data_IF_962438920748
#
_entry.id   IF_962438920748
#
_cell.length_a   1.000
_cell.length_b   1.000
_cell.length_c   1.000
_cell.angle_alpha   90.00
_cell.angle_beta   90.00
_cell.angle_gamma   90.00
#
_symmetry.space_group_name_H-M   'P 1'
#
loop_
_entity.id
_entity.type
_entity.pdbx_description
1 polymer ?
#
# COMPACT_ATOMS: atom_id res chain seq x y z
N UNK A 1 12.40 -8.37 30.33
CA UNK A 1 12.94 -7.62 28.90
C UNK A 1 14.02 -7.23 29.32
N UNK A 2 15.14 -7.27 28.69
CA UNK A 2 16.46 -6.30 28.61
C UNK A 2 16.11 -5.15 27.66
N UNK A 3 16.11 -4.15 27.91
CA UNK A 3 16.52 -2.86 26.62
C UNK A 3 17.75 -1.81 26.80
N UNK A 4 18.64 -2.85 27.10
CA UNK A 4 19.93 -1.83 26.90
C UNK A 4 20.83 -2.92 26.15
N UNK A 5 21.97 -2.65 25.42
CA UNK A 5 22.97 -2.83 24.43
C UNK A 5 24.17 -2.62 24.74
N UNK A 6 25.66 -3.00 24.88
CA UNK A 6 27.00 -2.31 25.04
C UNK A 6 27.68 -2.31 23.62
N UNK A 7 28.25 -1.05 22.54
CA UNK A 7 28.40 -1.23 21.55
C UNK A 7 29.60 -0.49 21.66
N UNK A 8 31.23 -0.97 21.54
CA UNK A 8 32.33 -0.40 21.26
C UNK A 8 32.51 0.35 22.85
N UNK A 9 32.08 -0.67 23.74
CA UNK A 9 32.21 -0.35 24.96
C UNK A 9 31.34 0.55 25.92
N UNK A 10 31.03 1.38 25.22
CA UNK A 10 29.58 2.37 25.14
C UNK A 10 28.23 1.58 25.95
N UNK A 11 27.73 1.88 26.98
CA UNK A 11 26.60 1.01 26.97
C UNK A 11 25.13 2.12 26.81
N UNK A 12 24.17 1.53 26.09
CA UNK A 12 23.14 1.98 25.39
C UNK A 12 21.28 1.53 26.19
N UNK A 13 20.65 2.75 26.72
CA UNK A 13 19.70 2.04 27.69
C UNK A 13 18.41 2.65 27.16
N UNK A 14 17.41 1.83 26.78
CA UNK A 14 16.30 2.66 26.17
C UNK A 14 14.90 2.32 27.12
N UNK A 15 14.24 3.58 27.25
CA UNK A 15 13.62 3.67 28.32
C UNK A 15 11.87 2.16 28.00
N UNK A 16 11.64 2.11 26.63
CA UNK A 16 10.16 1.39 26.51
C UNK A 16 10.52 0.52 24.68
N UNK A 17 10.00 -0.38 24.59
CA UNK A 17 10.13 -1.16 23.43
C UNK A 17 9.78 0.02 22.20
N UNK A 18 9.20 0.65 22.20
CA UNK A 18 8.35 1.87 21.73
C UNK A 18 9.76 2.80 21.08
N UNK A 19 10.66 3.11 21.65
CA UNK A 19 11.62 3.80 21.74
C UNK A 19 12.49 3.24 21.11
N UNK A 20 12.74 1.81 21.19
CA UNK A 20 13.60 0.57 20.56
C UNK A 20 13.30 0.46 19.10
N UNK A 21 11.78 0.49 18.88
CA UNK A 21 11.69 0.10 17.37
C UNK A 21 11.81 2.18 16.73
N UNK A 22 11.57 2.70 17.27
CA UNK A 22 12.12 4.13 17.05
C UNK A 22 13.55 4.44 16.48
N UNK A 23 14.23 3.99 17.54
CA UNK A 23 15.54 4.16 17.65
C UNK A 23 16.27 3.44 16.47
N UNK A 24 15.66 1.72 16.13
CA UNK A 24 16.09 0.99 15.02
C UNK A 24 15.88 1.25 13.57
N UNK A 25 14.64 2.07 13.44
CA UNK A 25 14.76 2.50 11.96
C UNK A 25 16.09 3.34 11.58
N UNK A 26 15.74 2.63 10.20
CA UNK A 26 16.59 3.10 8.99
C UNK A 26 16.16 5.40 9.03
N UNK A 27 17.50 5.65 8.53
CA UNK A 27 16.98 7.13 9.04
C UNK A 27 16.24 7.41 7.86
N UNK A 28 14.88 8.69 8.87
CA UNK A 28 13.91 8.97 8.16
C UNK A 28 13.50 10.59 8.79
N UNK A 29 13.20 11.16 7.61
CA UNK A 29 13.30 12.89 7.82
C UNK A 29 12.01 13.20 9.10
N UNK A 30 11.04 11.93 8.95
CA UNK A 30 9.65 12.27 9.97
C UNK A 30 10.19 11.89 11.11
N UNK A 31 10.93 11.30 11.03
CA UNK A 31 11.19 10.24 12.48
C UNK A 31 12.05 11.87 13.15
N UNK A 32 12.86 12.41 12.52
CA UNK A 32 13.99 12.93 12.45
C UNK A 32 13.08 14.47 13.75
N UNK A 33 11.70 14.68 12.76
CA UNK A 33 10.99 15.79 13.08
C UNK A 33 10.40 15.84 13.96
N UNK A 34 9.81 14.31 14.27
CA UNK A 34 9.25 14.15 15.47
C UNK A 34 9.88 13.74 16.35
N UNK A 35 11.39 14.12 16.66
CA UNK A 35 12.23 13.66 17.95
C UNK A 35 12.41 12.18 18.39
N UNK A 36 12.07 11.49 17.30
CA UNK A 36 12.22 9.80 18.24
C UNK A 36 13.24 8.99 17.24
N UNK A 37 13.58 10.06 16.56
CA UNK A 37 14.91 9.00 15.33
C UNK A 37 16.14 8.99 16.47
N UNK A 38 17.05 8.15 16.35
CA UNK A 38 18.44 7.56 16.81
C UNK A 38 19.11 9.02 16.55
N UNK A 39 19.68 9.50 17.45
CA UNK A 39 20.79 10.52 17.56
C UNK A 39 21.55 10.36 17.12
N UNK A 40 22.24 8.65 17.05
CA UNK A 40 23.58 8.59 16.08
C UNK A 40 23.72 7.13 15.32
N UNK A 41 24.27 6.94 14.28
CA UNK A 41 24.27 5.31 14.27
C UNK A 41 24.84 4.32 14.50
N UNK A 42 25.26 4.78 15.64
CA UNK A 42 25.66 3.72 16.79
C UNK A 42 24.37 3.15 17.41
N UNK A 43 23.78 4.62 18.47
CA UNK A 43 22.93 4.25 18.98
C UNK A 43 21.48 3.55 17.87
N UNK A 44 21.23 3.55 16.55
CA UNK A 44 20.94 3.60 15.68
C UNK A 44 21.30 1.37 15.75
N UNK A 45 22.14 1.30 15.77
CA UNK A 45 23.16 -0.12 15.47
C UNK A 45 22.85 -0.95 16.84
N UNK A 46 22.79 -0.24 18.38
CA UNK A 46 22.60 -0.70 19.60
C UNK A 46 20.89 -0.64 19.58
N UNK A 47 20.17 -0.14 19.23
CA UNK A 47 18.77 -0.41 19.24
C UNK A 47 18.09 -1.33 18.30
N UNK A 48 19.01 -1.65 17.56
CA UNK A 48 18.76 -3.06 16.14
C UNK A 48 18.65 -4.35 17.24
N UNK A 49 20.24 -4.26 17.73
CA UNK A 49 20.73 -5.31 18.55
C UNK A 49 19.83 -5.12 19.64
N UNK A 50 19.46 -4.84 20.46
CA UNK A 50 18.30 -5.00 21.32
C UNK A 50 17.10 -5.64 20.93
N UNK A 51 16.56 -4.96 19.60
CA UNK A 51 15.15 -5.43 19.29
C UNK A 51 15.34 -6.64 18.33
N UNK A 52 16.57 -7.08 18.31
CA UNK A 52 16.64 -8.68 17.38
C UNK A 52 16.89 -9.24 18.55
N UNK A 53 17.15 -9.15 20.04
CA UNK A 53 16.77 -10.21 20.87
C UNK A 53 15.30 -9.66 21.61
N UNK A 54 14.28 -9.09 21.20
CA UNK A 54 13.05 -9.25 21.73
C UNK A 54 12.04 -10.04 21.12
N UNK A 55 11.32 -10.81 22.26
CA UNK A 55 10.80 -11.86 21.52
C UNK A 55 9.58 -11.14 20.95
N UNK A 56 8.35 -12.02 19.97
CA UNK A 56 7.16 -11.56 19.50
C UNK A 56 5.86 -11.31 20.32
N UNK A 57 6.25 -12.27 21.47
CA UNK A 57 5.40 -11.47 22.86
C UNK A 57 5.77 -10.60 23.72
N UNK A 58 7.23 -10.22 23.68
CA UNK A 58 7.44 -9.28 24.52
C UNK A 58 6.83 -7.91 23.39
N UNK A 59 6.76 -7.65 22.44
CA UNK A 59 6.43 -7.20 21.72
C UNK A 59 4.78 -6.89 21.79
N UNK A 60 4.58 -7.99 21.86
CA UNK A 60 2.95 -7.85 21.81
C UNK A 60 1.75 -7.28 22.90
N UNK A 61 3.05 -7.29 24.17
CA UNK A 61 2.84 -6.97 25.41
C UNK A 61 3.20 -5.85 25.79
N UNK A 62 3.65 -5.27 25.02
CA UNK A 62 4.13 -3.64 24.55
C UNK A 62 3.57 -2.89 23.53
N UNK A 63 2.59 -2.61 23.17
CA UNK A 63 1.81 -2.08 22.26
C UNK A 63 2.09 -0.62 22.41
N UNK A 64 2.35 -0.01 21.00
CA UNK A 64 3.31 1.73 20.58
C UNK A 64 2.13 2.36 21.69
N UNK A 65 0.85 2.32 21.26
CA UNK A 65 -0.19 2.73 21.79
C UNK A 65 -1.02 2.35 22.20
N UNK A 66 -1.50 2.33 23.88
CA UNK A 66 -1.95 1.70 24.80
C UNK A 66 -3.65 0.63 24.30
N UNK A 67 -3.79 -0.24 24.64
CA UNK A 67 -5.12 -0.95 24.08
C UNK A 67 -6.62 0.06 24.89
N UNK A 68 -6.37 0.93 25.54
CA UNK A 68 -7.64 1.40 26.36
C UNK A 68 -7.36 3.15 25.83
N UNK A 69 -6.38 3.16 25.04
CA UNK A 69 -6.23 4.91 24.20
C UNK A 69 -6.56 4.75 23.06
N UNK A 70 -6.62 3.14 22.10
CA UNK A 70 -6.66 3.03 20.25
C UNK A 70 -7.24 2.27 20.17
N UNK A 71 -8.38 2.64 19.32
CA UNK A 71 -9.40 1.57 18.55
C UNK A 71 -8.22 0.70 17.60
N UNK A 72 -7.44 1.52 16.90
CA UNK A 72 -6.72 0.35 16.00
C UNK A 72 -5.82 -0.23 17.04
N UNK A 73 -5.21 -0.54 18.07
CA UNK A 73 -4.43 -1.54 19.14
C UNK A 73 -5.77 -2.51 19.55
N UNK A 74 -6.88 -2.01 19.92
CA UNK A 74 -8.21 -2.55 20.14
C UNK A 74 -8.27 -3.98 18.77
N UNK A 75 -8.33 -3.07 18.01
CA UNK A 75 -8.87 -3.82 16.73
C UNK A 75 -7.42 -4.89 16.39
N UNK A 76 -6.41 -4.87 16.21
CA UNK A 76 -5.27 -5.69 15.87
C UNK A 76 -5.41 -6.74 17.13
N UNK A 77 -5.34 -6.66 18.70
CA UNK A 77 -5.16 -7.21 19.87
C UNK A 77 -6.20 -8.20 19.66
N UNK A 78 -7.67 -7.74 19.22
CA UNK A 78 -8.53 -8.90 19.16
C UNK A 78 -9.18 -9.39 18.26
N UNK A 79 -8.69 -9.26 17.47
CA UNK A 79 -8.59 -10.02 16.25
C UNK A 79 -7.12 -11.35 15.25
N UNK A 80 -6.34 -11.10 16.76
CA UNK A 80 -5.08 -12.17 16.54
C UNK A 80 -5.43 -13.54 16.38
N UNK A 81 -5.35 -13.94 15.25
CA UNK A 81 -4.95 -15.65 15.62
C UNK A 81 -4.00 -16.20 16.47
N UNK A 82 -4.58 -16.39 17.58
CA UNK A 82 -4.15 -17.09 18.86
C UNK A 82 -2.81 -18.02 18.70
N UNK A 83 -3.71 -19.25 18.15
CA UNK A 83 -3.02 -20.73 17.59
C UNK A 83 -1.79 -20.33 16.54
N UNK A 84 -2.46 -19.05 15.27
CA UNK A 84 -0.90 -18.97 14.49
C UNK A 84 0.23 -18.29 15.50
N UNK A 85 -0.34 -17.37 16.45
CA UNK A 85 0.66 -16.44 17.43
C UNK A 85 1.24 -17.53 18.23
N UNK A 86 0.26 -18.41 18.74
CA UNK A 86 1.38 -19.31 19.98
C UNK A 86 2.83 -20.44 18.88
N UNK A 87 2.16 -20.41 17.45
CA UNK A 87 3.38 -21.15 16.85
C UNK A 87 4.73 -20.32 16.69
N UNK A 88 4.66 -18.89 17.20
CA UNK A 88 5.56 -17.61 16.91
C UNK A 88 6.47 -16.84 17.87
N UNK A 89 5.23 -16.96 18.93
CA UNK A 89 5.69 -16.00 20.01
C UNK A 89 6.70 -16.10 20.68
N UNK A 90 7.39 -17.22 20.91
CA UNK A 90 8.85 -17.64 21.20
C UNK A 90 10.12 -16.98 20.75
N UNK A 91 9.71 -16.96 18.76
CA UNK A 91 10.91 -16.49 18.57
C UNK A 91 11.30 -14.83 18.72
N UNK A 92 12.30 -14.52 18.78
CA UNK A 92 12.51 -12.88 18.95
C UNK A 92 13.20 -12.36 17.55
N UNK A 93 12.73 -11.74 17.17
CA UNK A 93 12.73 -10.97 16.08
C UNK A 93 13.75 -10.94 15.09
N UNK A 94 15.34 -11.24 15.28
CA UNK A 94 15.91 -11.44 15.01
C UNK A 94 16.09 -13.29 14.05
N UNK A 95 15.35 -13.87 14.93
CA UNK A 95 15.08 -15.54 14.90
C UNK A 95 14.16 -15.79 13.92
N UNK A 96 12.69 -14.61 13.83
CA UNK A 96 12.07 -14.56 12.78
C UNK A 96 12.90 -14.31 11.43
N UNK A 97 13.29 -13.09 11.08
CA UNK A 97 14.33 -12.56 9.98
C UNK A 97 14.78 -13.43 9.64
N UNK A 98 15.47 -14.52 10.42
CA UNK A 98 16.13 -15.62 9.07
C UNK A 98 15.27 -17.07 9.24
N UNK A 99 14.40 -16.91 9.91
CA UNK A 99 13.53 -17.70 9.19
C UNK A 99 12.43 -16.91 8.10
N UNK A 100 12.13 -16.04 7.87
CA UNK A 100 11.73 -15.43 6.81
C UNK A 100 12.54 -15.64 5.67
N UNK A 101 13.93 -15.73 5.84
CA UNK A 101 15.13 -15.28 4.83
C UNK A 101 15.57 -16.80 3.73
N UNK A 102 15.62 -18.03 5.12
CA UNK A 102 15.63 -19.47 4.45
C UNK A 102 15.42 -19.31 2.86
N UNK A 103 15.69 -20.25 2.35
CA UNK A 103 15.42 -20.87 1.49
C UNK A 103 14.40 -21.77 1.03
N UNK A 104 14.19 -22.65 2.34
CA UNK A 104 13.26 -23.49 2.88
C UNK A 104 11.93 -22.91 3.35
N UNK A 105 11.60 -21.75 4.02
CA UNK A 105 10.56 -21.05 3.87
C UNK A 105 9.93 -20.40 2.72
N UNK A 106 8.50 -21.05 2.25
CA UNK A 106 7.69 -20.83 1.22
C UNK A 106 6.76 -19.96 2.16
N UNK A 107 5.91 -19.42 0.56
CA UNK A 107 5.45 -17.94 1.08
C UNK A 107 3.59 -19.05 1.81
N UNK A 108 3.23 -20.43 1.74
CA UNK A 108 2.88 -20.74 1.89
C UNK A 108 2.64 -20.96 4.00
N UNK A 109 4.03 -21.47 3.72
CA UNK A 109 4.62 -21.42 5.71
C UNK A 109 4.47 -19.96 6.07
N UNK A 110 5.15 -18.95 5.26
CA UNK A 110 4.61 -17.65 5.42
C UNK A 110 3.34 -17.34 5.88
N UNK A 111 2.38 -17.52 4.93
CA UNK A 111 1.22 -16.86 5.17
C UNK A 111 0.30 -17.76 6.61
N UNK A 112 0.39 -19.15 6.84
CA UNK A 112 0.19 -19.84 8.13
C UNK A 112 0.26 -18.64 9.09
N UNK A 113 1.66 -18.10 9.40
CA UNK A 113 1.84 -17.27 10.42
C UNK A 113 1.32 -15.93 10.60
N UNK A 114 0.57 -15.35 9.23
CA UNK A 114 0.58 -14.53 8.90
C UNK A 114 -0.57 -13.76 9.69
N UNK A 115 -1.75 -14.47 10.70
CA UNK A 115 -2.29 -14.15 11.23
C UNK A 115 -2.33 -13.78 12.47
N UNK A 116 -1.33 -14.51 12.90
CA UNK A 116 -0.27 -14.67 14.29
C UNK A 116 0.27 -13.18 14.69
N UNK A 117 0.54 -12.47 13.33
CA UNK A 117 1.67 -11.03 13.53
C UNK A 117 0.77 -10.20 13.79
N UNK A 118 1.46 -9.22 14.64
CA UNK A 118 0.92 -8.05 15.08
C UNK A 118 1.49 -6.79 14.04
N UNK A 119 1.46 -5.85 13.69
CA UNK A 119 1.90 -4.44 13.04
C UNK A 119 3.38 -4.06 13.82
N UNK A 120 3.17 -4.33 14.99
CA UNK A 120 4.74 -4.28 15.34
C UNK A 120 5.99 -5.11 15.19
N UNK A 121 5.28 -6.68 15.60
CA UNK A 121 6.02 -7.88 14.71
C UNK A 121 6.34 -7.71 13.33
N UNK A 122 5.68 -7.00 12.64
CA UNK A 122 6.17 -6.87 10.81
C UNK A 122 7.02 -5.50 10.85
N UNK A 123 6.74 -4.51 11.24
CA UNK A 123 7.67 -3.21 11.42
C UNK A 123 8.66 -3.49 12.60
N UNK A 124 9.12 -4.09 13.15
CA UNK A 124 10.46 -5.12 13.95
C UNK A 124 11.33 -5.43 13.33
N UNK A 125 10.74 -6.34 12.23
CA UNK A 125 11.53 -7.25 11.61
C UNK A 125 11.82 -6.67 10.32
N UNK A 126 11.05 -6.19 9.45
CA UNK A 126 11.16 -5.23 8.35
C UNK A 126 12.88 -4.12 9.17
N UNK A 127 13.49 -3.55 10.34
CA UNK A 127 14.10 -2.76 10.84
C UNK A 127 15.72 -3.21 10.98
N UNK A 128 15.18 -4.66 10.70
CA UNK A 128 16.54 -5.70 10.86
C UNK A 128 16.79 -6.10 9.35
N UNK A 129 16.04 -5.62 8.21
CA UNK A 129 16.06 -6.60 6.82
C UNK A 129 16.92 -5.28 5.67
N UNK A 130 17.51 -5.32 5.02
CA UNK A 130 18.68 -4.91 4.11
C UNK A 130 17.21 -4.43 3.02
N UNK A 131 17.55 -3.53 2.18
CA UNK A 131 16.56 -3.51 0.78
C UNK A 131 16.32 -4.88 0.12
N UNK A 132 17.58 -5.94 -0.15
CA UNK A 132 17.13 -6.87 -0.64
C UNK A 132 16.52 -7.68 0.22
N UNK A 133 16.92 -8.42 1.52
CA UNK A 133 15.97 -9.17 2.30
C UNK A 133 14.61 -8.89 2.47
N UNK A 134 14.43 -7.35 2.40
CA UNK A 134 12.79 -7.03 2.13
C UNK A 134 11.82 -7.41 0.76
N UNK A 135 12.68 -7.29 -0.48
CA UNK A 135 12.48 -7.93 -1.86
C UNK A 135 12.41 -9.46 -1.73
N UNK A 136 13.42 -10.05 -1.21
CA UNK A 136 13.52 -11.49 -1.38
C UNK A 136 12.14 -12.26 -0.40
N UNK A 137 11.82 -11.66 0.63
CA UNK A 137 10.73 -12.00 1.31
C UNK A 137 9.61 -11.44 0.86
N UNK A 138 9.06 -10.03 0.06
CA UNK A 138 8.00 -9.62 -0.28
C UNK A 138 7.50 -10.52 -1.55
N UNK A 139 8.47 -11.43 -2.50
CA UNK A 139 8.69 -11.77 -3.61
C UNK A 139 7.62 -13.52 -3.13
N UNK A 140 8.27 -14.00 -2.06
CA UNK A 140 7.63 -15.01 -1.43
C UNK A 140 5.98 -14.74 -0.90
N UNK A 141 6.28 -13.86 -0.54
CA UNK A 141 4.70 -13.64 -0.19
C UNK A 141 3.52 -13.09 -1.55
N UNK A 142 2.80 -14.14 -1.70
CA UNK A 142 1.66 -13.93 -2.38
C UNK A 142 0.04 -13.64 -2.04
N UNK A 143 -0.20 -12.84 -2.46
CA UNK A 143 -1.60 -12.51 -2.07
C UNK A 143 -2.38 -12.42 -3.38
N UNK A 144 -3.93 -13.50 -3.51
CA UNK A 144 -4.61 -13.23 -4.91
C UNK A 144 -5.80 -13.09 -3.70
N UNK A 145 -6.43 -11.74 -5.04
CA UNK A 145 -7.42 -10.99 -4.47
C UNK A 145 -8.50 -11.50 -5.70
N UNK A 146 -9.73 -10.90 -5.70
CA UNK A 146 -10.85 -10.72 -6.64
C UNK A 146 -11.99 -10.04 -6.71
N UNK A 147 -12.09 -8.83 -7.38
CA UNK A 147 -13.27 -8.34 -7.72
C UNK A 147 -13.57 -8.70 -8.87
N UNK A 148 -13.99 -7.98 -9.82
CA UNK A 148 -14.36 -8.37 -11.24
C UNK A 148 -13.05 -9.30 -12.48
N UNK A 149 -11.24 -8.98 -11.94
CA UNK A 149 -10.71 -9.50 -12.01
C UNK A 149 -9.58 -10.23 -11.06
N UNK A 150 -8.74 -11.00 -11.38
CA UNK A 150 -8.05 -12.04 -10.35
C UNK A 150 -6.82 -10.85 -10.35
N UNK A 151 -6.16 -10.32 -9.05
CA UNK A 151 -4.99 -10.10 -8.94
C UNK A 151 -4.13 -11.06 -8.41
N UNK A 152 -2.59 -10.14 -7.80
CA UNK A 152 -1.42 -11.32 -7.47
C UNK A 152 -1.38 -13.01 -7.87
N UNK A 153 -1.85 -13.09 -8.93
CA UNK A 153 -1.27 -14.44 -9.67
C UNK A 153 0.34 -14.33 -9.80
N UNK A 154 0.99 -15.28 -9.94
CA UNK A 154 2.07 -15.69 -10.58
C UNK A 154 2.27 -14.35 -11.96
N UNK A 155 3.34 -14.14 -12.38
CA UNK A 155 3.85 -13.65 -13.51
C UNK A 155 3.56 -12.17 -14.02
N UNK A 156 2.16 -11.98 -13.06
CA UNK A 156 1.70 -10.62 -13.17
C UNK A 156 2.15 -9.02 -12.42
N UNK A 157 1.77 -8.31 -12.92
CA UNK A 157 2.04 -6.70 -12.33
C UNK A 157 0.90 -5.94 -13.01
N UNK A 158 0.01 -5.75 -12.28
CA UNK A 158 -1.33 -4.96 -12.80
C UNK A 158 -1.20 -3.24 -12.54
N UNK A 159 -1.51 -2.67 -12.94
CA UNK A 159 -2.07 -1.14 -13.17
C UNK A 159 -2.76 -0.82 -12.57
N UNK A 160 -2.86 0.20 -11.56
CA UNK A 160 -3.87 0.95 -11.45
C UNK A 160 -3.80 2.50 -12.48
N UNK A 161 -4.81 2.69 -13.19
CA UNK A 161 -4.88 3.56 -13.88
C UNK A 161 -5.52 4.89 -13.16
N UNK A 162 -4.97 5.92 -13.17
CA UNK A 162 -5.44 7.19 -12.45
C UNK A 162 -5.59 8.36 -13.67
N UNK A 163 -6.65 8.69 -14.20
CA UNK A 163 -7.35 9.44 -14.75
C UNK A 163 -8.09 10.94 -14.56
N UNK A 164 -7.55 11.45 -13.62
CA UNK A 164 -7.55 12.37 -12.78
C UNK A 164 -7.41 13.63 -13.73
N UNK A 165 -9.14 14.81 -13.51
CA UNK A 165 -9.10 16.03 -14.41
C UNK A 165 -9.29 17.38 -13.03
N UNK A 166 -8.73 18.28 -13.41
CA UNK A 166 -8.55 18.94 -12.56
C UNK A 166 -9.54 19.99 -12.11
N UNK A 167 -11.03 19.97 -12.60
CA UNK A 167 -12.08 20.67 -12.47
C UNK A 167 -13.10 19.21 -13.06
N UNK A 168 -13.35 18.20 -12.99
CA UNK A 168 -14.16 16.83 -12.88
C UNK A 168 -14.81 16.89 -14.08
N UNK A 169 -14.06 17.25 -15.10
CA UNK A 169 -14.61 17.10 -16.61
C UNK A 169 -14.55 15.69 -16.84
N UNK A 170 -15.65 14.98 -16.84
CA UNK A 170 -16.19 13.72 -17.34
C UNK A 170 -14.88 13.32 -18.62
N UNK A 171 -15.68 13.84 -19.96
CA UNK A 171 -15.17 13.96 -20.85
C UNK A 171 -13.57 13.94 -20.84
N UNK A 172 -13.19 14.58 -20.31
CA UNK A 172 -11.04 14.60 -20.17
C UNK A 172 -10.63 13.40 -19.43
N UNK A 173 -11.71 13.45 -18.40
CA UNK A 173 -11.49 11.92 -17.66
C UNK A 173 -11.70 10.48 -18.79
N UNK A 174 -12.43 10.16 -19.29
CA UNK A 174 -12.81 9.82 -20.56
C UNK A 174 -11.54 9.07 -21.68
N UNK A 175 -11.72 10.57 -21.99
CA UNK A 175 -10.15 10.88 -22.83
C UNK A 175 -8.96 10.19 -22.25
N UNK A 176 -8.67 10.76 -20.83
CA UNK A 176 -7.37 10.11 -20.50
C UNK A 176 -7.27 8.47 -19.97
N UNK A 177 -8.66 7.68 -19.92
CA UNK A 177 -8.62 6.60 -19.33
C UNK A 177 -8.49 5.81 -20.50
N UNK A 178 -9.51 6.12 -21.75
CA UNK A 178 -9.18 5.09 -22.87
C UNK A 178 -7.30 5.91 -23.28
N UNK A 179 -6.85 6.73 -22.92
CA UNK A 179 -5.26 6.71 -23.30
C UNK A 179 -4.83 5.30 -22.60
N UNK A 180 -5.02 5.46 -20.76
CA UNK A 180 -4.11 4.90 -19.95
C UNK A 180 -4.60 2.93 -20.82
N UNK A 181 -6.05 3.00 -20.85
CA UNK A 181 -6.36 1.42 -21.36
C UNK A 181 -5.68 1.41 -22.55
N UNK A 182 -5.54 1.85 -23.50
CA UNK A 182 -4.66 1.85 -24.73
C UNK A 182 -3.16 1.65 -25.06
N UNK A 183 -2.48 1.87 -23.65
CA UNK A 183 -1.51 1.22 -23.02
C UNK A 183 -1.12 0.20 -22.44
N UNK A 184 -2.31 -0.17 -22.33
CA UNK A 184 -2.60 -1.86 -20.95
C UNK A 184 -2.78 -1.79 -19.60
N UNK A 185 -2.89 -0.28 -18.95
CA UNK A 185 -3.15 -0.05 -17.85
C UNK A 185 -4.44 -0.12 -17.73
N UNK A 186 -4.75 -0.35 -16.70
CA UNK A 186 -6.07 0.20 -15.98
C UNK A 186 -6.78 -1.91 -15.00
N UNK A 187 -5.70 -2.72 -15.41
CA UNK A 187 -6.58 -4.05 -14.79
C UNK A 187 -6.57 -4.22 -13.45
N UNK A 188 -5.85 -3.29 -12.54
CA UNK A 188 -5.93 -3.46 -10.75
C UNK A 188 -7.04 -2.52 -10.52
N UNK A 189 -7.67 -1.60 -11.51
CA UNK A 189 -8.69 -0.10 -11.18
C UNK A 189 -8.55 1.16 -12.44
N UNK A 190 -9.53 1.49 -12.52
CA UNK A 190 -9.71 2.90 -12.35
C UNK A 190 -9.97 3.91 -11.97
N UNK A 191 -9.41 4.29 -11.22
CA UNK A 191 -9.49 5.44 -10.10
C UNK A 191 -9.58 6.67 -10.56
N UNK A 192 -10.06 7.78 -9.95
CA UNK A 192 -10.37 8.96 -10.32
C UNK A 192 -10.19 9.65 -8.84
N UNK A 193 -9.36 10.62 -8.48
CA UNK A 193 -9.27 10.95 -7.60
C UNK A 193 -10.45 12.56 -7.83
N UNK A 194 -11.42 12.84 -7.43
CA UNK A 194 -12.32 13.97 -7.73
C UNK A 194 -11.82 15.08 -7.09
N UNK A 195 -11.57 16.08 -8.15
CA UNK A 195 -11.66 17.54 -7.56
C UNK A 195 -12.30 18.21 -6.20
N UNK A 196 -13.83 17.56 -6.71
CA UNK A 196 -14.86 17.49 -5.88
C UNK A 196 -15.29 16.77 -5.34
N UNK A 197 -15.23 16.84 -3.76
CA UNK A 197 -15.82 15.67 -2.72
C UNK A 197 -17.12 15.96 -2.91
N UNK A 198 -18.28 15.16 -3.95
CA UNK A 198 -19.67 15.21 -3.76
C UNK A 198 -20.26 14.14 -4.00
N UNK A 199 -21.34 13.71 -3.95
CA UNK A 199 -22.39 12.59 -4.06
C UNK A 199 -22.84 12.42 -5.61
N UNK A 200 -23.02 13.56 -5.93
CA UNK A 200 -23.40 13.44 -7.35
C UNK A 200 -22.21 13.75 -8.33
N UNK A 201 -21.34 14.69 -8.21
CA UNK A 201 -19.87 14.75 -8.82
C UNK A 201 -19.37 12.57 -8.84
N UNK A 202 -19.33 12.30 -7.75
CA UNK A 202 -19.00 11.27 -7.56
C UNK A 202 -19.50 10.49 -8.18
N UNK A 203 -21.18 9.92 -8.20
CA UNK A 203 -21.94 9.23 -8.55
C UNK A 203 -21.74 9.45 -10.57
N UNK A 204 -21.51 10.61 -10.83
CA UNK A 204 -21.87 11.42 -12.20
C UNK A 204 -20.54 10.44 -12.97
N UNK A 205 -19.45 10.59 -12.16
CA UNK A 205 -18.05 9.94 -12.63
C UNK A 205 -17.66 8.42 -12.94
N UNK A 206 -18.79 7.52 -11.40
CA UNK A 206 -18.94 6.23 -11.67
C UNK A 206 -19.81 5.73 -12.49
N UNK A 207 -20.91 6.10 -13.00
CA UNK A 207 -21.60 5.98 -14.15
C UNK A 207 -21.64 5.91 -15.45
N UNK A 208 -20.39 7.19 -15.91
CA UNK A 208 -19.52 7.16 -16.96
C UNK A 208 -18.36 5.80 -16.90
N UNK A 209 -17.66 5.92 -16.10
CA UNK A 209 -16.66 4.69 -16.47
C UNK A 209 -17.52 3.18 -16.15
N UNK A 210 -18.86 3.00 -15.79
CA UNK A 210 -18.79 2.10 -16.07
C UNK A 210 -20.17 2.34 -17.04
N UNK A 211 -20.22 3.20 -18.23
CA UNK A 211 -20.40 3.41 -19.51
C UNK A 211 -19.78 2.72 -20.18
N UNK A 212 -18.15 3.44 -19.96
CA UNK A 212 -17.26 2.93 -21.31
C UNK A 212 -16.43 1.64 -20.82
N UNK A 213 -16.24 0.55 -19.25
CA UNK A 213 -16.22 -0.23 -19.34
C UNK A 213 -17.51 -1.46 -20.29
N UNK A 214 -19.05 -0.85 -20.07
CA UNK A 214 -19.49 -2.04 -20.18
C UNK A 214 -20.08 -2.03 -21.88
N UNK A 215 -19.72 -1.11 -22.42
CA UNK A 215 -19.65 -0.48 -24.02
C UNK A 215 -18.17 -1.16 -24.82
N UNK A 216 -16.91 -1.43 -23.82
CA UNK A 216 -16.25 -2.13 -24.86
C UNK A 216 -15.42 -3.45 -24.00
N UNK A 217 -16.39 -3.97 -22.79
CA UNK A 217 -16.18 -5.14 -22.17
C UNK A 217 -15.14 -5.27 -21.85
N UNK A 218 -14.55 -3.87 -21.02
CA UNK A 218 -13.47 -3.87 -20.78
C UNK A 218 -13.22 -4.87 -19.09
N UNK A 219 -12.63 -5.87 -18.65
CA UNK A 219 -12.16 -6.71 -17.39
C UNK A 219 -11.51 -5.79 -16.58
N UNK A 220 -12.19 -5.12 -16.31
CA UNK A 220 -11.86 -4.55 -14.99
C UNK A 220 -12.79 -3.69 -14.03
N UNK A 221 -12.56 -2.86 -12.76
CA UNK A 221 -13.43 -2.42 -11.92
C UNK A 221 -13.02 -0.72 -11.76
N UNK A 222 -14.11 0.29 -11.22
CA UNK A 222 -13.82 1.61 -11.01
C UNK A 222 -13.81 1.85 -9.80
N UNK A 223 -13.49 3.14 -9.39
CA UNK A 223 -13.56 3.59 -8.11
C UNK A 223 -13.60 5.15 -8.47
N UNK A 224 -14.30 5.81 -7.68
CA UNK A 224 -13.99 7.56 -7.47
C UNK A 224 -13.19 7.78 -6.08
N UNK A 225 -12.41 7.69 -6.04
CA UNK A 225 -11.55 8.21 -4.32
C UNK A 225 -11.87 9.83 -3.35
N UNK A 226 -13.13 9.58 -3.19
CA UNK A 226 -14.19 10.65 -2.37
C UNK A 226 -14.02 10.22 -0.83
N UNK A 227 -14.39 10.87 -0.14
CA UNK A 227 -14.45 10.38 1.25
C UNK A 227 -15.49 9.43 1.03
N UNK A 228 -15.48 8.29 2.07
CA UNK A 228 -16.18 7.21 2.50
C UNK A 228 -17.59 7.50 2.51
N UNK A 229 -17.58 8.48 3.28
CA UNK A 229 -19.65 8.91 3.37
C UNK A 229 -20.05 9.66 2.20
N UNK A 230 -18.99 10.54 1.62
CA UNK A 230 -19.58 10.44 0.46
C UNK A 230 -19.94 9.47 -0.87
N UNK A 231 -18.79 8.25 -0.55
CA UNK A 231 -19.12 7.51 -1.42
C UNK A 231 -20.27 6.51 -1.15
N UNK A 232 -20.54 6.75 0.15
CA UNK A 232 -21.97 5.87 0.79
C UNK A 232 -23.26 6.53 0.15
N UNK A 233 -22.96 7.87 0.12
CA UNK A 233 -24.09 8.75 -0.04
C UNK A 233 -24.61 8.60 -1.74
N UNK A 234 -22.89 8.36 -2.85
CA UNK A 234 -22.82 8.27 -3.90
C UNK A 234 -23.98 6.76 -4.20
N UNK A 235 -23.85 5.80 -3.38
CA UNK A 235 -24.44 4.26 -3.86
C UNK A 235 -26.07 4.54 -3.25
N UNK A 236 -26.27 5.16 -2.61
CA UNK A 236 -27.80 5.46 -2.40
C UNK A 236 -28.53 6.49 -3.51
N UNK A 237 -27.75 7.29 -4.09
CA UNK A 237 -28.42 7.70 -5.42
C UNK A 237 -28.62 6.47 -6.92
N UNK A 238 -27.78 5.11 -5.92
CA UNK A 238 -27.95 3.99 -7.04
C UNK A 238 -26.76 4.26 -8.42
N UNK A 239 -25.78 4.67 -7.55
CA UNK A 239 -24.61 4.86 -8.77
C UNK A 239 -24.21 3.14 -8.87
N UNK A 240 -23.76 2.85 -10.08
CA UNK A 240 -22.63 1.97 -9.71
C UNK A 240 -21.19 1.61 -8.95
N UNK A 241 -20.78 1.04 -7.98
CA UNK A 241 -19.65 1.05 -7.47
C UNK A 241 -19.17 -0.49 -7.62
N UNK A 242 -17.63 -0.18 -7.94
CA UNK A 242 -17.06 -1.70 -8.03
C UNK A 242 -16.39 -1.70 -6.51
N UNK A 243 -15.51 -0.64 -6.42
CA UNK A 243 -14.79 -0.78 -5.15
C UNK A 243 -14.51 0.55 -4.59
N UNK A 244 -14.59 0.32 -3.06
CA UNK A 244 -15.44 1.69 -1.95
C UNK A 244 -13.66 2.03 -1.61
N UNK A 245 -13.42 3.36 -1.56
CA UNK A 245 -12.48 3.66 -1.10
C UNK A 245 -12.11 4.56 0.00
N UNK A 246 -11.26 4.16 0.56
CA UNK A 246 -10.58 5.31 1.95
C UNK A 246 -9.18 5.29 2.08
N UNK A 247 -8.28 6.00 2.68
CA UNK A 247 -7.40 6.57 3.16
C UNK A 247 -6.87 6.26 4.56
N UNK A 248 -6.13 5.55 5.02
CA UNK A 248 -6.09 5.27 6.92
C UNK A 248 -4.71 5.67 7.43
N UNK A 249 -4.76 6.03 8.81
CA UNK A 249 -3.70 6.36 9.83
C UNK A 249 -3.60 4.83 10.13
N UNK A 250 -2.48 4.98 11.34
CA UNK A 250 -2.28 3.94 12.10
C UNK A 250 -2.36 4.00 13.56
N UNK A 251 -3.41 4.94 13.76
CA UNK A 251 -3.79 5.44 15.42
C UNK A 251 -5.34 5.68 15.25
N UNK A 252 -6.17 5.84 15.94
CA UNK A 252 -6.94 6.50 16.03
C UNK A 252 -7.65 7.58 15.73
N UNK A 253 -6.32 8.42 16.54
CA UNK A 253 -6.45 9.99 16.31
C UNK A 253 -5.98 10.28 15.01
N UNK A 254 -5.27 9.69 14.23
CA UNK A 254 -4.89 10.00 13.04
C UNK A 254 -6.04 9.63 12.43
N UNK A 255 -6.64 8.96 12.39
CA UNK A 255 -8.35 8.12 11.62
C UNK A 255 -9.58 9.43 11.86
N UNK A 256 -9.03 10.03 13.02
CA UNK A 256 -10.00 10.31 13.44
C UNK A 256 -9.81 12.15 12.30
N UNK A 257 -8.85 12.76 12.62
CA UNK A 257 -8.26 13.62 11.16
C UNK A 257 -8.78 13.08 9.75
N UNK A 258 -8.97 12.15 9.57
CA UNK A 258 -8.98 12.10 8.24
C UNK A 258 -10.87 11.68 8.08
N UNK A 259 -11.13 11.98 9.57
CA UNK A 259 -13.22 11.50 9.61
C UNK A 259 -14.07 10.34 9.78
N UNK A 260 -12.61 9.17 9.91
CA UNK A 260 -13.34 7.76 10.24
C UNK A 260 -13.06 7.77 11.42
N UNK A 261 -13.40 6.01 11.53
CA UNK A 261 -13.40 5.25 12.43
C UNK A 261 -13.57 3.84 12.62
N UNK A 262 -13.12 2.93 13.03
CA UNK A 262 -13.16 1.54 12.68
C UNK A 262 -15.08 1.03 12.91
N UNK A 263 -16.07 1.54 12.99
CA UNK A 263 -17.16 1.63 13.18
C UNK A 263 -17.99 2.30 11.76
N UNK A 264 -17.53 3.29 11.32
CA UNK A 264 -17.57 3.41 10.16
C UNK A 264 -17.56 3.12 9.08
N UNK A 265 -16.35 2.55 8.78
CA UNK A 265 -15.44 1.71 8.13
C UNK A 265 -16.14 0.10 8.31
N UNK A 266 -16.41 -0.02 9.10
CA UNK A 266 -17.75 -1.37 9.18
C UNK A 266 -19.17 -0.93 8.72
N UNK A 267 -19.36 -0.06 8.47
CA UNK A 267 -20.74 0.25 7.98
C UNK A 267 -20.35 0.50 6.93
N UNK A 268 -19.82 0.92 6.13
CA UNK A 268 -18.79 1.12 4.93
C UNK A 268 -19.32 -0.39 3.98
N UNK A 269 -18.30 -1.15 4.93
CA UNK A 269 -17.92 -2.58 4.44
C UNK A 269 -19.12 -3.44 4.25
N UNK A 270 -20.18 -3.00 5.08
CA UNK A 270 -21.56 -3.51 5.07
C UNK A 270 -22.57 -3.47 3.73
N UNK A 271 -22.67 -1.98 3.49
CA UNK A 271 -23.47 -1.43 2.72
C UNK A 271 -22.62 -1.53 1.31
N UNK A 272 -21.11 -1.59 1.19
CA UNK A 272 -20.44 -2.28 -0.26
C UNK A 272 -20.87 -4.23 -0.36
N UNK A 273 -20.99 -4.65 1.00
CA UNK A 273 -21.14 -6.46 0.43
C UNK A 273 -22.31 -6.35 -0.01
N UNK A 274 -23.92 -5.57 0.68
CA UNK A 274 -24.91 -5.84 -0.20
C UNK A 274 -25.21 -4.58 -1.39
N UNK A 275 -24.93 -3.84 -2.07
CA UNK A 275 -25.01 -2.92 -3.15
C UNK A 275 -23.67 -2.98 -4.41
N UNK A 276 -22.48 -3.52 -3.93
CA UNK A 276 -21.38 -3.62 -5.13
C UNK A 276 -21.77 -3.93 -6.29
N UNK A 277 -21.49 -3.08 -7.44
CA UNK A 277 -21.07 -3.99 -8.79
C UNK A 277 -20.47 -4.99 -8.96
N UNK A 278 -19.65 -5.05 -8.18
CA UNK A 278 -18.73 -6.02 -8.77
C UNK A 278 -18.85 -7.71 -8.38
N UNK A 279 -18.11 -8.46 -9.00
CA UNK A 279 -18.81 -9.85 -8.27
C UNK A 279 -18.24 -10.85 -7.87
N UNK A 280 -16.63 -10.42 -7.41
CA UNK A 280 -15.94 -10.84 -6.56
C UNK A 280 -15.95 -10.49 -4.75
N UNK A 281 -15.24 -11.43 -4.06
CA UNK A 281 -15.98 -11.22 -2.82
C UNK A 281 -14.72 -9.74 -1.75
N UNK A 282 -14.03 -9.26 -2.88
CA UNK A 282 -12.77 -7.98 -2.62
C UNK A 282 -13.39 -7.09 -2.84
N UNK A 283 -13.69 -5.74 -2.04
CA UNK A 283 -14.36 -4.56 -2.71
C UNK A 283 -14.08 -3.41 -1.70
N UNK A 284 -13.09 -3.49 -1.02
CA UNK A 284 -12.65 -2.21 -0.62
C UNK A 284 -11.18 -2.29 -0.94
N UNK A 285 -10.51 -0.62 -0.74
CA UNK A 285 -9.63 0.08 -1.76
C UNK A 285 -9.52 0.95 -0.33
N UNK A 286 -8.08 0.94 -0.36
CA UNK A 286 -7.23 1.49 1.16
C UNK A 286 -5.96 2.09 0.31
N UNK A 287 -5.86 3.50 0.56
CA UNK A 287 -4.39 3.79 0.59
C UNK A 287 -4.01 4.40 1.81
N UNK A 288 -2.94 4.70 1.88
CA UNK A 288 -1.94 4.61 3.11
C UNK A 288 -0.44 5.73 2.57
N UNK A 289 0.78 5.63 3.93
CA UNK A 289 1.55 6.57 3.33
C UNK A 289 2.59 6.92 4.84
N UNK A 290 3.79 6.52 4.88
CA UNK A 290 4.82 6.96 6.01
C UNK A 290 4.56 8.38 5.95
N UNK A 291 4.39 8.84 7.06
CA UNK A 291 4.19 10.35 7.06
C UNK A 291 3.09 10.79 7.67
N UNK A 292 1.60 9.98 7.62
CA UNK A 292 0.32 10.22 7.59
C UNK A 292 -0.28 10.69 9.15
N UNK A 293 0.64 9.82 10.07
CA UNK A 293 0.02 9.73 11.42
C UNK A 293 1.05 10.82 12.25
N UNK A 294 2.14 11.40 11.41
CA UNK A 294 2.82 12.24 12.18
C UNK A 294 2.44 13.38 11.36
N UNK A 295 1.94 13.76 10.37
CA UNK A 295 1.45 15.04 9.86
C UNK A 295 0.21 15.23 10.49
N UNK A 296 -0.26 14.33 10.86
CA UNK A 296 -1.52 15.23 11.99
C UNK A 296 -1.22 15.16 13.30
N UNK A 297 0.18 15.04 13.35
CA UNK A 297 0.17 15.32 15.22
C UNK A 297 -0.22 13.95 15.87
N UNK A 298 -0.34 12.89 15.61
CA UNK A 298 -1.09 11.72 15.58
C UNK A 298 -0.30 10.63 16.34
N UNK A 299 0.85 10.56 15.96
CA UNK A 299 2.13 9.89 16.10
C UNK A 299 2.25 9.15 17.54
N UNK A 300 1.70 9.59 18.88
CA UNK A 300 1.88 9.03 19.72
C UNK A 300 3.10 8.80 20.40
N UNK A 301 4.23 9.43 19.45
CA UNK A 301 6.12 9.13 20.00
C UNK A 301 6.44 7.75 19.57
N UNK A 302 5.52 7.23 18.61
CA UNK A 302 6.02 5.94 17.75
C UNK A 302 6.28 6.84 16.04
N UNK A 303 7.83 5.70 15.72
CA UNK A 303 8.15 5.82 14.54
C UNK A 303 7.01 5.69 13.09
N UNK A 304 7.51 6.05 12.00
CA UNK A 304 6.73 6.24 10.87
C UNK A 304 6.69 4.91 10.13
N UNK A 305 7.75 4.44 10.25
CA UNK A 305 7.21 2.78 10.29
C UNK A 305 6.52 2.04 10.80
N UNK A 306 6.41 1.63 12.27
CA UNK A 306 5.59 1.04 13.11
C UNK A 306 4.35 1.79 12.65
N UNK A 307 3.67 3.06 12.44
CA UNK A 307 2.77 3.44 12.31
C UNK A 307 2.33 2.96 10.91
N UNK A 308 2.77 3.16 10.09
CA UNK A 308 2.56 2.52 8.82
C UNK A 308 2.18 1.12 8.81
N UNK A 309 2.61 0.14 9.03
CA UNK A 309 2.53 -0.88 9.85
C UNK A 309 0.89 -1.23 10.20
N UNK A 310 0.65 -0.09 11.36
CA UNK A 310 -0.70 0.01 11.96
C UNK A 310 -1.53 -0.31 10.95
N UNK A 311 -1.63 0.63 9.93
CA UNK A 311 -2.71 1.19 8.94
C UNK A 311 -3.01 -0.01 8.32
N UNK A 312 -2.01 -1.28 7.99
CA UNK A 312 -2.01 -2.43 7.22
C UNK A 312 -2.73 -3.30 8.63
N UNK A 313 -2.63 -3.34 9.95
CA UNK A 313 -3.56 -4.03 10.59
C UNK A 313 -4.87 -3.27 10.82
N UNK A 314 -4.91 -2.21 10.03
CA UNK A 314 -6.70 -1.58 9.98
C UNK A 314 -7.06 -2.28 8.91
N UNK A 315 -6.20 -1.92 7.66
CA UNK A 315 -6.92 -2.97 6.49
C UNK A 315 -7.27 -3.99 6.11
N UNK A 316 -6.39 -5.01 7.09
CA UNK A 316 -6.78 -6.58 7.11
C UNK A 316 -8.23 -7.03 7.55
N UNK A 317 -8.93 -6.07 8.39
CA UNK A 317 -10.42 -6.65 8.98
C UNK A 317 -10.87 -6.51 7.52
N UNK A 318 -10.60 -5.91 7.03
CA UNK A 318 -11.67 -5.63 5.82
C UNK A 318 -10.96 -6.58 4.73
N UNK A 319 -10.29 -7.38 4.54
CA UNK A 319 -9.94 -8.36 3.26
C UNK A 319 -9.86 -7.42 1.82
N UNK A 320 -9.31 -6.55 1.70
CA UNK A 320 -9.51 -5.58 0.64
C UNK A 320 -9.07 -6.26 -0.64
N UNK A 321 -9.72 -5.45 -1.44
CA UNK A 321 -8.85 -5.94 -3.48
C UNK A 321 -7.35 -4.84 -3.39
N UNK A 322 -7.67 -3.95 -3.04
CA UNK A 322 -6.46 -3.27 -3.42
C UNK A 322 -5.72 -2.58 -2.02
N UNK A 323 -4.43 -2.31 -1.42
CA UNK A 323 -3.62 -1.50 -0.39
C UNK A 323 -3.15 -0.98 -1.49
N UNK A 324 -2.86 0.78 -1.30
CA UNK A 324 -1.55 1.29 -1.82
C UNK A 324 -0.65 2.11 -1.21
N UNK A 325 0.08 1.84 -1.09
CA UNK A 325 1.13 3.02 -0.17
C UNK A 325 1.51 3.58 -1.36
N UNK A 326 1.42 5.33 -0.71
CA UNK A 326 1.58 6.28 -1.51
C UNK A 326 3.04 7.17 -1.19
N UNK A 327 4.39 6.33 -1.28
CA UNK A 327 5.19 6.82 -0.69
C UNK A 327 5.96 8.32 -0.61
N UNK A 328 5.89 9.22 -1.83
CA UNK A 328 6.26 10.26 -1.41
C UNK A 328 5.68 11.66 -1.34
N UNK A 329 4.16 10.96 -1.24
CA UNK A 329 3.25 12.22 -1.79
C UNK A 329 2.76 12.81 -0.37
N UNK A 330 2.98 12.40 1.25
CA UNK A 330 2.85 13.09 2.09
C UNK A 330 3.66 14.57 2.36
N UNK A 331 4.72 14.44 1.99
CA UNK A 331 5.92 15.51 2.02
C UNK A 331 7.40 15.41 2.01
N UNK A 332 7.99 16.58 1.96
CA UNK A 332 9.65 16.27 1.85
C UNK A 332 9.76 15.98 3.35
N UNK A 333 9.07 16.31 4.20
CA UNK A 333 9.25 16.89 5.60
C UNK A 333 9.09 15.26 5.86
N UNK A 334 8.68 14.05 5.58
CA UNK A 334 8.52 13.18 5.80
C UNK A 334 9.70 12.12 5.27
N UNK A 335 10.03 12.04 4.29
CA UNK A 335 11.06 11.21 3.19
C UNK A 335 11.56 12.25 2.66
N UNK A 336 12.37 12.54 2.48
CA UNK A 336 13.25 13.99 2.24
C UNK A 336 13.84 13.76 0.99
N UNK A 337 14.34 12.74 0.67
CA UNK A 337 15.19 12.52 -0.76
C UNK A 337 15.19 10.87 -1.21
N UNK A 338 15.68 10.63 -2.58
CA UNK A 338 15.36 9.12 -2.88
C UNK A 338 15.41 8.04 -2.09
N UNK A 339 16.73 8.09 -1.90
CA UNK A 339 17.14 6.90 -0.55
C UNK A 339 15.65 6.81 0.08
N UNK A 340 15.80 7.22 0.85
CA UNK A 340 14.32 7.40 1.91
C UNK A 340 13.24 6.92 1.36
N UNK A 341 12.56 7.43 0.01
CA UNK A 341 11.65 6.95 -0.84
C UNK A 341 11.69 5.60 -1.25
N UNK A 342 12.95 5.38 -1.88
CA UNK A 342 12.94 3.77 -2.07
C UNK A 342 12.67 2.83 -1.22
N UNK A 343 13.26 3.54 0.36
CA UNK A 343 13.13 2.52 1.24
C UNK A 343 11.87 2.34 1.84
N UNK A 344 11.46 3.64 1.93
CA UNK A 344 9.68 3.35 1.95
C UNK A 344 9.24 2.36 1.49
N UNK A 345 9.29 2.52 0.38
CA UNK A 345 8.05 2.02 -0.69
C UNK A 345 8.74 0.29 -0.63
N UNK A 346 9.76 -0.30 -0.36
CA UNK A 346 10.23 -1.37 -0.20
C UNK A 346 9.54 -2.01 1.50
N UNK A 347 9.90 -1.38 2.62
CA UNK A 347 9.34 -1.47 3.73
C UNK A 347 7.83 -1.35 4.17
N UNK A 348 7.43 -0.91 3.22
CA UNK A 348 5.66 -0.55 3.21
C UNK A 348 5.47 -1.91 2.33
N UNK A 349 5.71 -2.04 1.15
CA UNK A 349 5.53 -3.51 0.42
C UNK A 349 5.33 -4.90 1.16
N UNK A 350 6.55 -4.63 1.98
CA UNK A 350 6.82 -6.18 2.53
C UNK A 350 5.71 -6.14 3.61
N UNK A 351 6.17 -5.07 4.78
CA UNK A 351 5.08 -5.60 5.87
C UNK A 351 3.68 -5.45 4.92
N UNK A 352 3.12 -5.02 4.12
CA UNK A 352 2.07 -5.52 3.84
C UNK A 352 1.80 -6.87 3.31
N UNK A 353 2.66 -7.22 2.70
CA UNK A 353 2.58 -8.60 2.00
C UNK A 353 2.86 -9.65 3.24
N UNK A 354 3.59 -9.65 4.43
CA UNK A 354 4.07 -10.12 5.73
C UNK A 354 2.48 -10.18 6.17
N UNK A 355 1.67 -9.32 5.99
CA UNK A 355 0.15 -9.34 7.35
C UNK A 355 -0.45 -9.85 5.66
N UNK A 356 -0.04 -10.14 4.44
CA UNK A 356 -1.69 -10.98 3.78
C UNK A 356 -2.06 -9.96 2.91
N UNK A 357 -1.63 -8.68 2.77
CA UNK A 357 -2.23 -8.00 2.17
C UNK A 357 -1.71 -7.78 0.84
N UNK A 358 -2.94 -7.24 -0.52
CA UNK A 358 -2.90 -7.08 -1.78
C UNK A 358 -1.70 -5.89 -2.07
N UNK A 359 -0.66 -6.04 -1.73
CA UNK A 359 0.35 -4.41 -1.72
C UNK A 359 0.45 -3.78 -3.04
N UNK A 360 -0.12 -2.84 -3.80
CA UNK A 360 0.53 -1.84 -4.57
C UNK A 360 1.41 -0.70 -4.33
N UNK A 361 1.64 0.22 -4.98
CA UNK A 361 2.63 1.32 -4.54
C UNK A 361 2.33 2.30 -5.65
N UNK A 362 1.79 3.32 -5.26
CA UNK A 362 2.35 5.01 -5.73
C UNK A 362 3.95 5.04 -5.54
N UNK A 363 4.73 4.92 -6.78
CA UNK A 363 6.12 5.29 -6.63
C UNK A 363 6.17 6.65 -6.82
N UNK A 364 5.99 7.41 -6.50
CA UNK A 364 5.47 8.75 -6.17
C UNK A 364 6.65 9.57 -5.78
N UNK A 365 6.54 11.04 -5.66
CA UNK A 365 7.33 11.98 -4.75
C UNK A 365 6.72 13.31 -5.55
N UNK A 366 6.68 14.30 -4.21
CA UNK A 366 6.67 15.73 -4.58
C UNK A 366 7.49 16.27 -4.87
N UNK A 367 7.35 17.97 -5.75
CA UNK A 367 8.37 18.24 -6.59
C UNK A 367 9.27 18.81 -5.43
N UNK A 368 9.29 18.93 -4.33
CA UNK A 368 10.36 19.55 -3.37
C UNK A 368 11.04 18.31 -2.74
N UNK A 369 10.76 17.14 -3.14
CA UNK A 369 11.72 16.09 -2.50
C UNK A 369 13.07 16.01 -3.27
N UNK A 370 14.50 15.73 -2.85
CA UNK A 370 15.28 15.64 -3.27
C UNK A 370 15.04 13.77 -4.08
N UNK A 371 14.40 14.19 -5.30
CA UNK A 371 14.21 12.68 -6.05
C UNK A 371 14.92 12.95 -7.49
N UNK A 372 15.15 11.92 -7.95
CA UNK A 372 15.51 12.21 -9.61
C UNK A 372 14.03 11.38 -10.26
N UNK A 373 13.98 11.18 -11.36
CA UNK A 373 12.91 10.48 -11.98
C UNK A 373 13.91 9.02 -12.45
N UNK A 374 15.05 9.20 -12.50
CA UNK A 374 15.78 7.79 -12.56
C UNK A 374 16.11 6.78 -11.28
N UNK A 375 15.81 7.56 -10.30
CA UNK A 375 15.92 6.84 -9.18
C UNK A 375 14.46 6.69 -8.78
N UNK A 376 13.04 7.26 -8.98
CA UNK A 376 12.07 6.64 -9.14
C UNK A 376 11.24 5.27 -10.14
N UNK A 377 12.24 5.40 -11.37
CA UNK A 377 12.45 4.57 -12.38
C UNK A 377 12.70 3.14 -11.64
N UNK A 378 14.10 3.73 -10.86
CA UNK A 378 14.60 2.13 -10.73
C UNK A 378 13.52 1.96 -9.30
N UNK A 379 12.66 2.29 -8.41
CA UNK A 379 11.97 1.85 -7.77
C UNK A 379 10.85 0.99 -7.75
N UNK A 380 10.31 1.22 -9.26
CA UNK A 380 9.39 0.71 -9.98
C UNK A 380 9.81 -0.52 -10.24
N UNK A 381 11.41 -0.81 -10.93
CA UNK A 381 11.57 -2.10 -11.02
C UNK A 381 12.00 -2.93 -9.78
N UNK A 382 12.29 -2.47 -8.71
CA UNK A 382 12.78 -2.99 -7.85
C UNK A 382 11.57 -3.80 -6.93
N UNK A 383 10.46 -2.45 -7.00
CA UNK A 383 8.88 -3.38 -6.20
C UNK A 383 8.43 -4.39 -7.21
N UNK A 384 8.57 -4.29 -8.74
CA UNK A 384 8.05 -5.55 -9.40
C UNK A 384 8.76 -6.82 -9.36
N UNK A 385 9.75 -6.46 -9.17
CA UNK A 385 11.16 -7.82 -9.13
C UNK A 385 10.46 -8.47 -7.50
N UNK A 386 10.29 -7.79 -6.55
CA UNK A 386 10.10 -7.73 -5.46
C UNK A 386 8.23 -8.54 -4.99
N UNK A 387 7.98 -8.70 -6.16
CA UNK A 387 6.30 -8.85 -6.63
C UNK A 387 5.49 -8.12 -6.08
N UNK A 388 5.65 -6.76 -6.22
CA UNK A 388 4.22 -6.20 -6.17
C UNK A 388 3.22 -6.26 -6.64
N UNK A 389 1.49 -6.06 -6.32
CA UNK A 389 0.89 -6.44 -7.04
C UNK A 389 0.45 -5.63 -8.31
N UNK A 390 0.36 -4.12 -7.54
CA UNK A 390 0.44 -3.41 -8.91
C UNK A 390 0.97 -1.74 -8.78
N UNK A 391 1.41 -1.47 -9.73
CA UNK A 391 2.12 0.08 -9.77
C UNK A 391 0.73 0.85 -10.13
N UNK A 392 0.67 2.12 -9.48
CA UNK A 392 -0.33 3.06 -10.30
C UNK A 392 0.26 3.27 -11.42
N UNK A 393 -0.21 4.29 -12.04
CA UNK A 393 -0.22 4.84 -13.30
C UNK A 393 -1.37 6.20 -13.74
N UNK A 394 -0.13 7.31 -14.21
CA UNK A 394 -1.37 8.24 -14.89
C UNK A 394 -0.87 9.11 -15.83
N UNK A 395 -1.48 9.95 -16.61
CA UNK A 395 -1.22 10.61 -18.08
C UNK A 395 0.52 11.09 -17.58
N UNK A 396 1.39 11.15 -18.35
CA UNK A 396 2.94 11.26 -18.67
C UNK A 396 3.62 10.75 -17.28
N UNK A 397 2.68 10.43 -16.31
CA UNK A 397 3.73 10.47 -14.93
C UNK A 397 3.27 11.66 -14.25
N UNK A 398 2.60 12.70 -14.64
CA UNK A 398 2.66 14.01 -13.93
C UNK A 398 0.96 13.91 -13.85
N UNK A 399 0.89 14.44 -12.06
CA UNK A 399 -0.50 14.30 -11.45
C UNK A 399 -0.48 16.00 -11.20
N UNK A 400 -1.39 16.70 -12.54
CA UNK A 400 -1.92 17.96 -13.09
C UNK A 400 -2.81 18.71 -11.61
N UNK A 401 -3.78 17.68 -10.84
CA UNK A 401 -4.39 18.69 -10.12
C UNK A 401 -3.52 18.20 -8.63
N UNK A 402 -3.20 16.92 -8.05
CA UNK A 402 -2.32 17.00 -6.99
C UNK A 402 -0.94 17.70 -6.93
N UNK A 403 -0.11 17.30 -8.18
CA UNK A 403 1.19 18.11 -7.96
C UNK A 403 2.24 17.48 -7.36
N UNK A 404 2.41 15.90 -7.93
CA UNK A 404 3.36 15.03 -7.78
C UNK A 404 3.68 14.56 -9.25
N UNK A 405 4.75 13.84 -8.85
CA UNK A 405 5.72 13.02 -10.00
C UNK A 405 5.29 11.38 -9.81
N UNK A 406 5.01 10.54 -10.71
CA UNK A 406 4.49 8.97 -9.93
C UNK A 406 4.79 8.63 -11.53
N UNK A 407 4.48 7.54 -11.87
CA UNK A 407 4.48 6.38 -12.98
C UNK A 407 3.72 6.67 -14.45
N UNK A 408 4.38 6.85 -15.07
CA UNK A 408 3.40 7.17 -16.59
C UNK A 408 3.20 5.56 -17.01
N UNK A 409 2.13 5.94 -17.97
CA UNK A 409 1.67 4.33 -18.64
C UNK A 409 3.06 3.79 -19.42
N UNK A 410 3.64 4.32 -19.87
CA UNK A 410 4.73 3.81 -20.54
C UNK A 410 5.78 3.42 -19.56
N UNK A 411 6.04 3.85 -18.83
CA UNK A 411 6.88 2.88 -17.77
C UNK A 411 6.26 1.90 -17.28
N UNK A 412 4.66 1.44 -16.73
CA UNK A 412 4.07 0.43 -16.93
C UNK A 412 4.23 -0.67 -17.78
N UNK A 413 4.76 -0.58 -19.43
CA UNK A 413 4.58 -1.12 -20.19
C UNK A 413 6.09 -1.39 -20.29
N UNK A 414 7.30 -0.36 -20.22
CA UNK A 414 8.28 -1.08 -19.64
C UNK A 414 9.28 -1.94 -18.88
N UNK A 415 8.00 -1.67 -17.47
CA UNK A 415 8.82 -2.46 -16.57
C UNK A 415 8.30 -3.55 -16.24
N UNK A 416 6.87 -4.07 -17.38
CA UNK A 416 6.35 -5.68 -17.69
C UNK A 416 7.53 -6.16 -18.58
N UNK A 417 7.53 -5.16 -19.57
CA UNK A 417 8.71 -5.65 -20.76
C UNK A 417 10.11 -6.28 -20.08
N UNK A 418 10.55 -5.41 -19.12
CA UNK A 418 12.24 -6.04 -18.28
C UNK A 418 11.83 -6.85 -17.26
N UNK A 419 10.88 -6.99 -16.52
CA UNK A 419 10.36 -8.01 -15.64
C UNK A 419 9.85 -9.26 -16.19
N UNK A 420 9.40 -8.94 -17.34
CA UNK A 420 8.51 -10.42 -18.27
C UNK A 420 6.70 -10.71 -17.50
N UNK A 421 6.71 -9.41 -17.25
CA UNK A 421 5.04 -9.68 -16.13
C UNK A 421 4.45 -8.73 -17.67
N UNK A 422 2.86 -9.86 -17.03
CA UNK A 422 2.03 -9.58 -17.73
C UNK A 422 0.51 -8.56 -16.77
N UNK A 423 0.11 -8.13 -17.06
CA UNK A 423 -1.35 -7.85 -16.60
C UNK A 423 -2.19 -9.23 -16.15
N UNK A 424 -3.15 -8.88 -15.79
CA UNK A 424 -4.36 -10.15 -15.17
C UNK A 424 -4.41 -11.07 -16.14
N UNK A 425 -4.34 -11.95 -16.06
CA UNK A 425 -5.39 -12.89 -17.35
C UNK A 425 -6.56 -12.41 -18.46
N UNK A 426 -7.42 -11.92 -17.08
CA UNK A 426 -8.52 -11.66 -18.42
C UNK A 426 -8.27 -10.46 -18.87
N UNK A 427 -7.52 -9.54 -18.52
CA UNK A 427 -7.12 -8.18 -19.28
C UNK A 427 -6.35 -8.75 -19.95
N UNK A 428 -5.66 -9.31 -19.89
CA UNK A 428 -4.50 -9.71 -21.06
C UNK A 428 -5.42 -10.50 -22.67
N UNK A 429 -6.20 -11.22 -21.85
CA UNK A 429 -6.99 -11.70 -23.57
C UNK A 429 -7.82 -10.78 -23.69
N UNK A 430 -8.40 -9.66 -22.81
CA UNK A 430 -9.07 -8.74 -23.63
C UNK A 430 -8.16 -7.60 -24.64
N UNK A 431 -6.76 -7.14 -24.35
CA UNK A 431 -5.78 -6.62 -24.79
C UNK A 431 -5.08 -7.42 -26.05
N UNK A 432 -5.76 -8.52 -25.72
CA UNK A 432 -5.03 -9.53 -27.08
C UNK A 432 -5.77 -9.20 -28.40
N UNK A 433 -7.51 -9.41 -27.69
CA UNK A 433 -8.77 -9.60 -28.46
C UNK A 433 -8.74 -8.17 -29.21
N UNK A 434 -8.38 -6.92 -28.77
CA UNK A 434 -8.76 -5.73 -29.28
C UNK A 434 -7.44 -5.59 -30.06
N UNK A 435 -6.51 -6.00 -30.19
CA UNK A 435 -5.44 -5.75 -30.96
C UNK A 435 -4.35 -5.00 -30.29
N UNK A 436 -4.57 -4.49 -29.18
CA UNK A 436 -3.71 -3.68 -28.12
C UNK A 436 -2.40 -4.43 -28.15
N UNK A 437 -2.67 -5.71 -27.65
CA UNK A 437 -1.44 -6.20 -27.30
C UNK A 437 -1.36 -7.52 -28.58
N UNK A 438 -0.19 -8.07 -28.87
CA UNK A 438 -0.12 -9.25 -29.67
C UNK A 438 0.65 -10.07 -29.05
N UNK A 439 0.44 -11.02 -27.82
CA UNK A 439 1.25 -11.76 -26.98
C UNK A 439 1.96 -10.92 -26.04
N UNK A 440 3.09 -10.97 -25.94
CA UNK A 440 4.10 -10.35 -24.94
C UNK A 440 4.41 -8.79 -25.93
N UNK A 441 3.76 -8.68 -26.85
CA UNK A 441 4.29 -7.47 -27.89
C UNK A 441 3.50 -6.08 -27.94
N UNK A 442 3.70 -5.29 -27.97
CA UNK A 442 2.96 -4.12 -28.35
C UNK A 442 2.15 -4.60 -29.63
N UNK A 443 0.38 -4.74 -30.24
CA UNK A 443 0.04 -4.95 -31.16
C UNK A 443 -0.35 -3.52 -32.28
N UNK A 444 -1.02 -3.75 -32.98
CA UNK A 444 -1.20 -2.64 -34.13
C UNK A 444 -2.38 -1.35 -33.49
N UNK A 445 -2.69 -1.64 -32.77
CA UNK A 445 -3.46 -0.54 -31.38
C UNK A 445 -2.83 -0.24 -30.68
N UNK A 446 -1.43 -0.18 -29.87
CA UNK A 446 -1.31 -0.07 -28.45
C UNK A 446 -1.08 1.52 -29.13
N UNK A 447 -1.39 2.28 -28.25
CA UNK A 447 -1.24 3.72 -28.06
C UNK A 447 -2.46 4.59 -28.76
N UNK A 448 -3.20 3.75 -29.64
CA UNK A 448 -4.52 4.45 -30.12
C UNK A 448 -5.78 4.35 -29.05
N UNK A 449 -6.10 5.56 -28.42
CA UNK A 449 -7.13 5.82 -27.42
C UNK A 449 -8.30 5.53 -28.23
N UNK A 450 -8.14 6.18 -29.72
CA UNK A 450 -9.74 6.42 -30.35
C UNK A 450 -10.59 4.89 -31.00
N UNK A 451 -9.76 3.94 -30.67
CA UNK A 451 -10.54 2.24 -30.27
C UNK A 451 -11.32 2.37 -29.59
N UNK A 452 -11.48 2.87 -28.64
CA UNK A 452 -12.69 2.39 -27.51
C UNK A 452 -13.59 3.85 -27.50
N UNK A 453 -14.64 3.19 -27.14
CA UNK A 453 -15.82 4.10 -27.81
C UNK A 453 -16.80 4.50 -26.18
#
# INVERSE_FOLDING_TARGET
MNLAATIKRTGYRFASVKEVLAKANPPKSGDVLAGVAAGDPVERVAARAVLAGLTLKELRESPVVPYEEDEITRLVEDSLDESAFDCIGHLCVGELREWLLEVTTTGDMIRSISPGLTPEMAAAVCKLMSNLDLMTVGAKCRVVVRANNTLGLPGTLSARLQPNHPTDDVKGILYSTREGLAYGCGDAVIGVNPATDSPESTAEILRELQGLIERNAIPTQHCVLSHVTVQMRALELGCPMDLMFQSLSGTEAGNRAFGISVDLMDEANELMGERRSSTGPNFMYFETGQGSALSSNAHHGADQVTLEARCYGFARRYNPFLVNTVVGFIGPEYLANGSEITRAGLEDHFMGKLLGLPMGCDACFTYHADMSQDELESLKVLLGAAGCTYLMSMPVGDDVMLNYQSTSYHDIASVRGLLGKRPTPEFDAWLNQTGIMSGSSPGPNFGKPGLLR
#
